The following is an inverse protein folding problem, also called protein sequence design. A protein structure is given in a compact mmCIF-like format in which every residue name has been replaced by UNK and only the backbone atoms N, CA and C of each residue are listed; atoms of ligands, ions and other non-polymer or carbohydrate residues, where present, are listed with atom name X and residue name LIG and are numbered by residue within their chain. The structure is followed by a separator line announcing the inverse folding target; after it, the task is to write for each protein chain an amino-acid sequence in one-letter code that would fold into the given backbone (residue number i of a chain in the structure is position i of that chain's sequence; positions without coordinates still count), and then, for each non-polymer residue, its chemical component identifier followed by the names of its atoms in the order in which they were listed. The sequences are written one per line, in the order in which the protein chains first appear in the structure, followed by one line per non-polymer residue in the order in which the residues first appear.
data_IF_918157479775
#
_entry.id   IF_918157479775
#
_cell.length_a   1.000
_cell.length_b   1.000
_cell.length_c   1.000
_cell.angle_alpha   90.00
_cell.angle_beta   90.00
_cell.angle_gamma   90.00
#
_symmetry.space_group_name_H-M   'P 1'
#
loop_
_entity.id
_entity.type
_entity.pdbx_description
1 polymer ?
#
# COMPACT_ATOMS: atom_id res chain seq x y z
N UNK A 1 15.83 9.48 -17.77
CA UNK A 1 17.13 9.42 -16.42
C UNK A 1 16.24 10.10 -15.35
N UNK A 2 15.31 8.87 -14.92
CA UNK A 2 14.12 8.13 -14.73
C UNK A 2 14.06 7.28 -13.44
N UNK A 3 13.08 7.50 -12.67
CA UNK A 3 13.24 7.29 -11.14
C UNK A 3 12.42 6.00 -10.58
N UNK A 4 13.78 5.71 -10.13
CA UNK A 4 13.00 4.50 -8.53
C UNK A 4 12.77 5.48 -7.08
N UNK A 5 11.18 4.76 -7.16
CA UNK A 5 10.47 5.62 -6.36
C UNK A 5 11.64 5.65 -4.54
N UNK A 6 12.60 5.02 -4.46
CA UNK A 6 12.96 4.86 -3.35
C UNK A 6 14.60 5.30 -3.39
N UNK A 7 15.22 6.06 -4.57
CA UNK A 7 16.40 6.89 -4.67
C UNK A 7 15.98 8.38 -4.57
N UNK A 8 17.10 9.24 -3.95
CA UNK A 8 17.46 10.15 -3.27
C UNK A 8 18.01 11.21 -4.73
N UNK A 9 17.85 12.57 -4.88
CA UNK A 9 18.95 13.48 -5.81
C UNK A 9 19.85 13.61 -5.30
N UNK A 10 21.24 13.57 -5.96
CA UNK A 10 22.66 14.10 -5.42
C UNK A 10 23.15 14.82 -6.82
N UNK A 11 24.40 15.68 -6.54
CA UNK A 11 25.04 16.31 -7.47
C UNK A 11 25.46 15.62 -8.68
N UNK A 12 25.58 14.09 -8.49
CA UNK A 12 25.89 13.43 -9.78
C UNK A 12 24.68 12.71 -10.18
N UNK A 13 23.63 12.82 -9.89
CA UNK A 13 22.40 12.21 -10.66
C UNK A 13 21.94 11.64 -9.64
N UNK A 14 20.77 10.22 -9.35
CA UNK A 14 20.10 9.82 -8.60
C UNK A 14 21.04 8.69 -7.78
N UNK A 15 20.85 8.30 -6.30
CA UNK A 15 21.69 7.81 -5.66
C UNK A 15 20.78 6.86 -4.74
N UNK A 16 20.67 6.01 -4.66
CA UNK A 16 19.84 4.65 -3.67
C UNK A 16 20.76 5.17 -2.00
N UNK A 17 19.63 5.57 -1.15
CA UNK A 17 19.92 5.57 -0.22
C UNK A 17 19.53 4.43 0.75
N UNK A 18 19.92 3.39 1.67
CA UNK A 18 19.46 1.78 1.85
C UNK A 18 18.55 2.27 3.18
N UNK A 19 17.84 1.73 2.79
CA UNK A 19 15.92 2.02 3.53
C UNK A 19 15.30 3.15 3.32
N UNK A 20 15.50 4.35 2.27
CA UNK A 20 15.02 5.33 2.63
C UNK A 20 13.49 5.21 2.02
N UNK A 21 13.35 4.31 1.31
CA UNK A 21 12.19 4.13 1.29
C UNK A 21 10.98 3.55 2.04
N UNK A 22 11.63 2.62 2.76
CA UNK A 22 11.09 1.89 4.07
C UNK A 22 10.89 3.10 5.31
N UNK A 23 11.82 3.66 5.16
CA UNK A 23 11.68 5.15 6.43
C UNK A 23 10.58 6.51 5.97
N UNK A 24 10.94 6.60 4.71
CA UNK A 24 9.92 7.37 4.12
C UNK A 24 8.33 6.75 4.47
N UNK A 25 7.99 5.63 4.01
CA UNK A 25 6.55 5.08 4.34
C UNK A 25 6.25 4.89 5.72
N UNK A 26 6.82 4.68 6.54
CA UNK A 26 7.03 4.51 7.97
C UNK A 26 6.50 6.06 8.53
N UNK A 27 7.63 7.26 8.15
CA UNK A 27 7.10 8.45 8.51
C UNK A 27 5.47 8.83 8.03
N UNK A 28 5.80 8.65 6.58
CA UNK A 28 4.27 9.17 6.70
C UNK A 28 2.53 8.53 7.40
N UNK A 29 2.64 8.46 8.40
CA UNK A 29 1.82 7.98 9.39
C UNK A 29 0.27 8.32 8.92
N UNK A 30 0.48 9.12 8.06
CA UNK A 30 -1.23 9.53 7.88
C UNK A 30 -1.85 8.84 6.86
N UNK A 31 -0.68 7.79 5.45
CA UNK A 31 -0.77 7.67 4.39
C UNK A 31 -0.14 6.31 4.33
N UNK A 32 0.56 5.98 5.12
CA UNK A 32 1.31 4.68 4.88
C UNK A 32 1.65 3.55 5.88
N UNK A 33 1.40 4.41 6.98
CA UNK A 33 1.79 3.65 8.27
C UNK A 33 0.97 3.82 9.85
N UNK A 34 -0.17 3.47 10.07
CA UNK A 34 -0.90 4.05 11.12
C UNK A 34 -1.10 2.99 12.04
N UNK A 35 0.05 1.94 12.64
CA UNK A 35 -0.83 1.05 13.07
C UNK A 35 -1.27 0.90 14.20
N UNK A 36 -1.48 1.63 15.02
CA UNK A 36 -2.30 2.12 16.16
C UNK A 36 -4.01 2.77 15.61
N UNK A 37 -3.99 3.07 14.48
CA UNK A 37 -5.28 3.72 13.59
C UNK A 37 -5.47 5.05 14.55
N UNK A 38 -4.04 5.86 15.03
CA UNK A 38 -5.06 7.13 15.72
C UNK A 38 -4.28 8.41 14.60
N UNK A 39 -4.20 8.02 13.02
CA UNK A 39 -3.79 8.92 12.41
C UNK A 39 -5.47 9.87 11.79
N UNK A 40 -5.62 10.67 11.49
CA UNK A 40 -6.56 11.58 10.69
C UNK A 40 -7.41 10.86 9.72
N UNK A 41 -6.81 9.93 8.74
CA UNK A 41 -7.94 9.11 8.05
C UNK A 41 -8.23 7.91 8.38
N UNK A 42 -8.00 7.56 9.70
CA UNK A 42 -8.64 6.52 10.75
C UNK A 42 -9.62 6.95 11.63
N UNK A 43 -9.35 8.15 12.64
CA UNK A 43 -9.97 8.92 13.23
C UNK A 43 -11.28 10.01 13.03
N UNK A 44 -11.20 10.19 11.30
CA UNK A 44 -11.91 11.46 10.61
C UNK A 44 -13.44 10.61 10.28
N UNK A 45 -13.14 9.45 10.03
CA UNK A 45 -14.44 8.60 9.75
C UNK A 45 -16.38 9.12 11.13
N UNK A 46 -15.62 9.57 11.93
CA UNK A 46 -16.86 10.17 12.79
C UNK A 46 -16.57 11.28 13.48
N UNK A 47 -17.76 12.34 13.77
CA UNK A 47 -17.55 13.21 14.59
C UNK A 47 -16.53 13.77 15.88
N UNK A 48 -17.00 12.26 16.78
CA UNK A 48 -15.72 12.25 17.50
C UNK A 48 -14.81 11.64 17.70
N UNK A 49 -14.65 10.53 16.75
CA UNK A 49 -13.32 10.37 16.61
C UNK A 49 -12.46 11.45 16.61
N UNK A 50 -12.93 12.55 15.86
CA UNK A 50 -11.70 13.86 14.94
C UNK A 50 -11.94 14.31 16.18
N UNK A 51 -13.01 14.60 16.77
CA UNK A 51 -12.72 15.67 17.98
C UNK A 51 -11.61 14.99 18.93
N UNK A 52 -11.69 13.69 19.34
CA UNK A 52 -11.12 13.26 20.57
C UNK A 52 -9.44 13.30 19.98
N UNK A 53 -9.09 12.78 18.43
CA UNK A 53 -7.83 13.17 18.11
C UNK A 53 -7.59 14.53 17.86
N UNK A 54 -7.95 15.43 17.70
CA UNK A 54 -7.75 17.06 17.64
C UNK A 54 -7.51 17.45 18.98
N UNK A 55 -7.50 17.44 19.95
CA UNK A 55 -7.89 17.61 21.33
C UNK A 55 -6.63 16.65 22.13
N UNK A 56 -6.30 15.08 21.28
CA UNK A 56 -5.10 14.80 21.84
C UNK A 56 -3.77 15.71 20.79
N UNK A 57 -3.58 15.78 19.71
CA UNK A 57 -3.24 16.81 19.51
C UNK A 57 -2.42 18.25 19.43
N UNK A 58 -3.85 18.62 20.66
CA UNK A 58 -3.72 20.26 21.02
C UNK A 58 -2.74 19.56 22.47
N UNK A 59 -3.24 18.65 22.96
CA UNK A 59 -2.25 18.40 24.44
C UNK A 59 -0.65 18.04 24.37
N UNK A 60 -0.69 17.62 23.10
CA UNK A 60 0.81 17.46 23.24
C UNK A 60 1.59 18.34 22.85
N UNK A 61 0.91 19.22 21.92
CA UNK A 61 1.33 20.30 21.53
C UNK A 61 2.07 21.38 23.26
N UNK A 62 1.40 21.05 23.79
CA UNK A 62 1.22 21.89 25.22
C UNK A 62 2.36 21.46 26.04
N UNK A 63 2.39 20.47 26.18
CA UNK A 63 3.56 18.95 26.77
C UNK A 63 5.17 19.86 26.81
N UNK A 64 5.00 19.62 25.04
CA UNK A 64 6.64 19.89 24.12
C UNK A 64 7.30 21.21 24.97
N UNK A 65 5.75 22.72 24.58
CA UNK A 65 5.81 23.37 25.43
C UNK A 65 6.47 23.95 26.68
N UNK A 66 6.25 22.89 27.94
CA UNK A 66 6.54 22.69 28.98
C UNK A 66 7.70 22.29 29.71
N UNK A 67 8.50 21.49 28.47
CA UNK A 67 9.80 21.18 28.79
C UNK A 67 11.39 22.38 28.69
N UNK A 68 10.55 23.57 27.81
CA UNK A 68 11.90 24.76 27.16
C UNK A 68 12.01 25.04 28.66
N UNK A 69 13.33 25.57 29.01
CA UNK A 69 14.20 26.01 30.25
C UNK A 69 13.47 27.08 29.86
N UNK A 70 13.17 27.92 31.27
CA UNK A 70 12.65 29.70 30.98
C UNK A 70 14.11 30.48 31.44
N UNK A 71 14.23 31.13 30.10
CA UNK A 71 15.47 32.07 30.66
C UNK A 71 13.66 33.32 30.33
N UNK A 72 14.25 34.02 31.86
CA UNK A 72 13.22 35.05 32.49
C UNK A 72 13.27 36.07 31.69
N UNK A 73 12.12 36.70 32.23
CA UNK A 73 12.24 38.28 32.66
C UNK A 73 11.06 39.52 32.00
N UNK A 74 9.82 39.71 31.60
CA UNK A 74 9.26 40.80 32.22
C UNK A 74 8.07 40.21 32.27
N UNK A 75 7.29 41.60 33.42
CA UNK A 75 6.25 41.13 34.00
C UNK A 75 4.77 41.89 33.02
N UNK A 76 3.77 41.82 33.64
CA UNK A 76 2.29 41.95 32.58
C UNK A 76 2.01 43.26 32.85
N UNK A 77 1.02 43.56 31.70
CA UNK A 77 0.52 44.73 31.60
C UNK A 77 -1.43 44.06 31.42
N UNK A 78 -2.29 44.67 32.31
CA UNK A 78 -3.56 44.25 32.00
C UNK A 78 -4.39 45.71 31.56
N UNK A 79 -5.41 45.83 31.34
CA UNK A 79 -6.12 45.62 30.22
C UNK A 79 -7.18 46.97 29.99
N UNK A 80 -7.07 47.01 28.30
CA UNK A 80 -8.31 48.08 27.71
C UNK A 80 -9.73 47.32 27.68
N UNK A 81 -10.87 47.45 28.05
CA UNK A 81 -12.15 46.79 27.64
C UNK A 81 -12.30 47.76 26.06
N UNK A 82 -13.11 46.81 25.43
CA UNK A 82 -14.04 46.88 24.38
C UNK A 82 -15.17 46.23 24.35
N UNK A 83 -16.55 46.64 24.47
CA UNK A 83 -17.23 45.71 24.41
C UNK A 83 -18.19 46.09 23.00
N UNK A 84 -18.33 44.65 22.67
CA UNK A 84 -19.53 44.64 21.41
C UNK A 84 -20.12 43.25 21.49
N UNK A 85 -21.45 43.27 21.82
CA UNK A 85 -22.55 41.78 22.18
C UNK A 85 -22.83 41.57 21.24
N UNK A 86 -22.86 40.25 20.99
CA UNK A 86 -24.07 39.68 19.82
C UNK A 86 -25.41 39.82 19.94
N UNK A 87 -26.28 40.23 18.88
CA UNK A 87 -27.57 40.05 18.97
C UNK A 87 -28.12 38.65 19.74
N UNK A 88 -29.20 38.67 19.87
CA UNK A 88 -30.18 37.04 20.31
C UNK A 88 -31.09 37.12 19.09
N UNK A 89 -31.36 36.36 18.48
CA UNK A 89 -32.90 35.55 18.20
C UNK A 89 -33.71 35.76 17.02
N UNK A 90 -34.17 35.08 16.26
CA UNK A 90 -35.56 34.90 15.67
C UNK A 90 -36.18 33.52 15.77
N UNK A 91 -37.23 33.07 15.32
CA UNK A 91 -38.14 31.58 15.67
C UNK A 91 -38.00 30.59 14.64
N UNK A 92 -38.16 29.62 15.18
CA UNK A 92 -38.73 28.10 14.68
C UNK A 92 -40.35 28.74 13.52
N UNK A 93 -40.29 27.86 12.06
CA UNK A 93 -41.52 27.33 11.91
C UNK A 93 -41.50 25.99 11.16
N UNK A 94 -41.88 24.86 11.07
CA UNK A 94 -42.14 23.71 10.92
C UNK A 94 -43.45 24.43 9.46
N UNK A 95 -43.61 23.63 8.34
CA UNK A 95 -44.71 22.57 8.66
C UNK A 95 -44.21 21.29 8.02
N UNK A 96 -44.85 20.32 8.66
CA UNK A 96 -45.42 18.94 8.02
C UNK A 96 -46.13 18.84 6.77
N UNK A 97 -46.70 17.88 6.38
CA UNK A 97 -47.74 17.22 5.44
C UNK A 97 -47.84 16.32 4.22
N UNK A 98 -47.17 14.55 4.55
CA UNK A 98 -47.79 13.57 3.52
C UNK A 98 -47.61 13.77 2.31
N UNK A 99 -47.40 12.71 1.32
CA UNK A 99 -47.79 11.15 1.53
C UNK A 99 -48.06 10.46 0.31
N UNK A 100 -47.18 9.22 0.29
CA UNK A 100 -47.74 8.52 -1.17
C UNK A 100 -46.80 7.09 -1.30
N UNK A 101 -47.67 6.38 -1.74
CA UNK A 101 -47.82 4.43 -1.61
C UNK A 101 -48.11 4.03 -2.98
N UNK A 102 -47.74 3.34 -3.14
CA UNK A 102 -46.73 2.16 -2.99
C UNK A 102 -46.35 1.88 -4.85
N UNK A 103 -46.32 0.82 -5.42
CA UNK A 103 -46.00 -0.90 -4.70
C UNK A 103 -45.00 -1.31 -5.82
N UNK A 104 -43.88 -2.68 -4.83
CA UNK A 104 -43.65 -3.85 -5.28
C UNK A 104 -43.06 -3.89 -6.73
N UNK A 105 -41.41 -4.55 -6.61
CA UNK A 105 -41.00 -5.67 -6.73
C UNK A 105 -39.70 -5.90 -5.94
N UNK A 106 -39.70 -6.06 -4.75
CA UNK A 106 -38.65 -6.37 -3.54
C UNK A 106 -38.66 -7.79 -2.63
N UNK A 107 -39.38 -8.78 -2.73
CA UNK A 107 -40.10 -9.29 -1.75
C UNK A 107 -39.92 -11.37 -1.92
N UNK A 108 -38.67 -11.46 -3.11
CA UNK A 108 -38.56 -12.65 -3.18
C UNK A 108 -37.35 -13.31 -2.40
N UNK A 109 -35.89 -12.20 -2.79
CA UNK A 109 -34.36 -12.27 -2.01
C UNK A 109 -34.58 -12.40 -0.69
N UNK A 110 -35.14 -11.68 0.07
CA UNK A 110 -35.03 -11.68 1.40
C UNK A 110 -35.31 -12.58 2.29
N UNK A 111 -35.53 -13.76 2.27
CA UNK A 111 -35.95 -14.99 2.73
C UNK A 111 -34.74 -16.14 2.60
N UNK A 112 -34.13 -16.14 1.42
CA UNK A 112 -32.94 -16.92 1.20
C UNK A 112 -31.29 -16.51 2.32
N UNK A 113 -31.55 -14.95 2.53
CA UNK A 113 -30.44 -14.67 3.11
C UNK A 113 -30.70 -15.29 4.50
N UNK A 114 -31.96 -14.73 4.73
CA UNK A 114 -32.27 -15.57 6.70
C UNK A 114 -31.66 -16.83 7.18
N UNK A 115 -32.07 -17.54 6.35
CA UNK A 115 -32.28 -19.02 6.89
C UNK A 115 -30.56 -19.29 6.65
N UNK A 116 -29.18 -18.58 6.11
CA UNK A 116 -28.65 -18.61 6.44
C UNK A 116 -27.72 -17.75 7.20
N UNK A 117 -28.30 -17.14 8.16
CA UNK A 117 -27.66 -16.52 9.12
C UNK A 117 -27.99 -17.23 10.60
N UNK A 118 -28.81 -17.90 10.89
CA UNK A 118 -29.30 -18.78 11.91
C UNK A 118 -27.71 -19.53 12.28
N UNK A 119 -27.22 -20.20 11.27
CA UNK A 119 -26.23 -21.48 11.70
C UNK A 119 -24.79 -20.75 11.79
N UNK A 120 -24.59 -19.24 12.35
CA UNK A 120 -23.10 -18.33 12.53
C UNK A 120 -23.36 -18.26 13.34
N UNK A 121 -24.49 -17.78 14.30
CA UNK A 121 -24.51 -17.25 15.79
C UNK A 121 -24.00 -18.16 16.81
N UNK A 122 -23.68 -18.90 16.62
CA UNK A 122 -22.86 -20.44 18.23
C UNK A 122 -21.78 -20.55 18.53
N UNK A 123 -20.45 -19.89 17.67
CA UNK A 123 -19.51 -20.00 17.99
C UNK A 123 -18.77 -18.19 18.45
N UNK A 124 -19.09 -17.63 19.69
CA UNK A 124 -18.71 -16.51 20.20
C UNK A 124 -18.11 -16.97 21.90
N UNK A 125 -17.06 -17.48 21.46
CA UNK A 125 -16.06 -17.47 23.20
C UNK A 125 -14.52 -16.59 22.62
N UNK A 126 -14.46 -15.61 23.81
CA UNK A 126 -13.49 -14.48 23.66
C UNK A 126 -11.76 -14.94 22.96
N UNK A 127 -11.77 -15.22 21.84
CA UNK A 127 -10.25 -15.24 21.45
C UNK A 127 -9.47 -14.39 22.18
N UNK A 128 -8.40 -14.05 22.58
CA UNK A 128 -7.54 -13.73 23.40
C UNK A 128 -6.76 -12.98 21.80
N UNK A 129 -6.65 -11.43 21.57
CA UNK A 129 -6.27 -10.98 20.63
C UNK A 129 -4.50 -11.41 19.92
N UNK A 130 -4.93 -11.98 19.09
CA UNK A 130 -3.00 -12.65 19.01
C UNK A 130 -2.34 -11.41 18.42
N UNK A 131 -1.31 -11.64 19.09
CA UNK A 131 -0.50 -10.29 19.42
C UNK A 131 0.17 -10.17 17.71
N UNK A 132 -0.70 -9.53 17.11
CA UNK A 132 0.18 -9.08 15.67
C UNK A 132 1.59 -8.76 15.95
N UNK A 133 2.61 -9.84 15.08
CA UNK A 133 3.78 -9.50 15.33
C UNK A 133 4.42 -8.68 14.32
N UNK A 134 5.27 -7.52 15.10
CA UNK A 134 5.72 -6.32 14.61
C UNK A 134 6.29 -6.46 13.26
N UNK A 135 6.79 -7.91 12.71
CA UNK A 135 7.37 -7.95 11.44
C UNK A 135 6.59 -9.31 10.91
N UNK A 136 6.99 -9.44 9.48
CA UNK A 136 6.62 -10.13 8.55
C UNK A 136 8.06 -11.19 7.91
N UNK A 137 7.52 -12.26 7.64
CA UNK A 137 8.77 -13.32 7.56
C UNK A 137 9.06 -13.27 5.97
N UNK A 138 10.05 -12.83 5.49
CA UNK A 138 10.47 -12.44 4.08
C UNK A 138 11.08 -13.44 3.55
N UNK A 139 11.32 -13.83 2.48
CA UNK A 139 12.50 -14.68 1.88
C UNK A 139 12.89 -14.02 0.19
N UNK A 140 14.52 -14.40 0.04
CA UNK A 140 15.01 -14.15 -0.76
C UNK A 140 15.87 -14.74 -1.89
N UNK A 141 16.44 -14.14 -2.80
CA UNK A 141 17.43 -14.83 -3.72
C UNK A 141 18.85 -14.39 -3.13
N UNK A 142 19.11 -13.33 -2.94
CA UNK A 142 20.10 -12.51 -2.09
C UNK A 142 19.95 -12.90 -0.60
N UNK A 143 20.66 -12.19 0.47
CA UNK A 143 20.61 -11.72 1.55
C UNK A 143 20.31 -10.33 1.60
N UNK A 144 19.24 -10.19 2.71
CA UNK A 144 18.30 -9.29 2.92
C UNK A 144 18.60 -8.53 3.79
N UNK A 145 18.77 -6.98 3.79
CA UNK A 145 19.44 -6.30 4.80
C UNK A 145 18.01 -5.77 5.55
N UNK A 146 18.23 -5.49 6.59
CA UNK A 146 16.84 -5.30 7.71
C UNK A 146 17.12 -3.82 7.79
N UNK A 147 16.12 -2.84 8.20
CA UNK A 147 16.40 -1.65 8.77
C UNK A 147 16.67 -1.83 10.45
N UNK A 148 17.39 -0.93 11.14
CA UNK A 148 17.11 -0.67 12.22
C UNK A 148 15.89 -0.14 12.96
N UNK A 149 15.57 -1.12 14.42
CA UNK A 149 14.82 -0.88 15.24
C UNK A 149 14.88 0.85 15.27
N UNK A 150 13.83 1.46 15.79
CA UNK A 150 13.62 2.55 16.11
C UNK A 150 13.47 2.62 17.83
N UNK A 151 14.79 3.62 18.76
CA UNK A 151 15.10 3.66 19.92
C UNK A 151 15.88 2.98 21.10
N UNK A 152 15.91 3.99 21.97
CA UNK A 152 17.35 3.66 22.98
C UNK A 152 17.36 2.12 23.21
N UNK A 153 16.58 1.04 22.71
CA UNK A 153 17.09 -0.14 23.62
C UNK A 153 18.55 -0.44 23.37
N UNK A 154 19.19 0.14 24.14
CA UNK A 154 20.68 0.71 24.24
C UNK A 154 20.53 -0.35 26.18
N UNK A 155 19.42 0.35 26.75
CA UNK A 155 19.43 0.46 27.73
C UNK A 155 18.51 -1.22 28.57
N UNK A 156 18.25 -2.02 27.87
CA UNK A 156 17.99 -3.15 28.52
C UNK A 156 18.92 -4.05 29.33
N UNK A 157 19.37 -4.17 30.24
CA UNK A 157 20.54 -4.53 31.04
C UNK A 157 20.28 -6.37 30.56
N UNK A 158 20.99 -7.01 29.92
CA UNK A 158 21.67 -8.90 30.00
C UNK A 158 20.52 -9.45 29.30
N UNK A 159 19.61 -9.52 28.63
CA UNK A 159 18.91 -10.17 27.70
C UNK A 159 18.87 -10.21 25.92
N UNK A 160 19.61 -10.36 25.66
CA UNK A 160 20.35 -9.85 23.98
C UNK A 160 18.59 -10.45 23.32
N UNK A 161 17.72 -9.95 22.75
CA UNK A 161 17.15 -10.37 21.98
C UNK A 161 17.72 -10.74 20.53
N UNK A 162 17.82 -11.96 19.73
CA UNK A 162 18.75 -11.98 19.02
C UNK A 162 18.18 -10.73 17.55
N UNK A 163 18.86 -10.06 17.20
CA UNK A 163 18.43 -9.13 15.99
C UNK A 163 17.86 -10.02 15.06
N UNK A 164 17.14 -9.36 14.81
CA UNK A 164 16.43 -9.88 13.23
C UNK A 164 17.51 -10.17 12.12
N UNK A 165 18.53 -10.66 12.03
CA UNK A 165 19.55 -11.40 11.40
C UNK A 165 18.42 -12.23 10.23
N UNK A 166 19.33 -11.38 9.28
CA UNK A 166 19.00 -12.12 7.83
C UNK A 166 19.79 -13.86 7.88
N UNK A 167 18.80 -14.91 8.05
CA UNK A 167 19.39 -16.40 7.82
C UNK A 167 19.33 -16.94 6.62
N UNK A 168 20.64 -17.39 6.14
CA UNK A 168 20.59 -18.32 5.06
C UNK A 168 20.16 -19.45 5.46
N UNK A 169 18.74 -20.29 4.60
CA UNK A 169 17.81 -21.09 4.56
C UNK A 169 18.58 -22.19 3.52
N UNK A 170 19.09 -22.30 2.72
CA UNK A 170 19.45 -23.20 1.61
C UNK A 170 20.03 -22.34 0.24
N UNK A 171 20.84 -22.30 -0.81
CA UNK A 171 21.27 -21.64 -1.69
C UNK A 171 19.76 -21.07 -2.14
N UNK A 172 20.43 -19.95 -2.64
CA UNK A 172 19.39 -18.98 -3.27
C UNK A 172 18.20 -18.33 -2.47
N UNK A 173 18.11 -19.01 -0.81
CA UNK A 173 17.17 -18.72 0.23
C UNK A 173 17.61 -18.67 1.34
N UNK A 174 17.19 -17.02 1.68
CA UNK A 174 17.89 -16.14 2.54
C UNK A 174 16.45 -15.59 3.45
N UNK A 175 16.17 -16.24 4.75
CA UNK A 175 15.24 -15.57 4.89
C UNK A 175 15.32 -14.32 6.34
N UNK A 176 14.32 -13.24 6.77
CA UNK A 176 14.43 -12.00 7.37
C UNK A 176 13.32 -12.00 7.79
N UNK A 177 13.14 -11.39 9.37
CA UNK A 177 12.18 -10.84 9.72
C UNK A 177 12.16 -9.35 9.23
N UNK A 178 10.91 -8.94 8.38
CA UNK A 178 11.39 -7.53 7.92
C UNK A 178 9.98 -6.78 8.79
N UNK A 179 10.43 -5.29 9.22
CA UNK A 179 9.30 -4.55 10.00
C UNK A 179 8.17 -4.41 9.10
N UNK A 180 7.01 -4.58 9.35
CA UNK A 180 5.44 -4.95 8.74
C UNK A 180 4.81 -3.27 8.94
N UNK A 181 4.88 -2.76 7.92
CA UNK A 181 3.67 -1.38 7.57
C UNK A 181 2.55 -1.79 7.53
N UNK A 182 1.23 -0.85 8.24
CA UNK A 182 0.12 -1.02 8.15
C UNK A 182 -0.71 0.29 7.30
N UNK A 183 -1.22 0.11 6.45
CA UNK A 183 -2.10 1.05 6.10
C UNK A 183 -3.40 1.69 6.84
N UNK A 184 -3.60 2.99 7.01
CA UNK A 184 -4.85 3.29 7.87
C UNK A 184 -6.08 2.85 6.97
N UNK A 185 -7.42 2.58 7.77
CA UNK A 185 -8.66 2.07 7.31
C UNK A 185 -9.18 2.08 5.98
N UNK A 186 -9.30 1.48 5.27
CA UNK A 186 -9.25 1.62 3.26
C UNK A 186 -11.47 1.44 3.32
N UNK A 187 -12.25 1.28 4.19
CA UNK A 187 -13.23 0.96 3.76
C UNK A 187 -13.91 2.28 3.96
N UNK A 188 -14.82 2.85 3.10
CA UNK A 188 -15.50 4.02 3.40
C UNK A 188 -16.98 3.36 3.55
N UNK A 189 -17.88 2.17 2.92
CA UNK A 189 -19.19 1.95 3.45
C UNK A 189 -19.78 1.80 4.39
N UNK A 190 -20.79 2.57 5.03
CA UNK A 190 -21.27 2.93 6.34
C UNK A 190 -21.75 0.93 6.39
N UNK A 191 -21.15 0.35 7.83
CA UNK A 191 -21.58 -0.90 8.10
C UNK A 191 -20.65 -2.04 7.24
N UNK A 192 -19.86 -1.51 6.13
CA UNK A 192 -18.69 -2.34 5.30
C UNK A 192 -17.69 -2.92 6.70
N UNK A 193 -16.99 -3.93 6.53
CA UNK A 193 -16.19 -4.81 7.43
C UNK A 193 -14.84 -3.55 7.04
N UNK A 194 -14.13 -3.43 8.49
CA UNK A 194 -12.74 -2.60 8.47
C UNK A 194 -11.65 -3.24 7.92
N UNK A 195 -11.27 -3.26 6.67
CA UNK A 195 -9.94 -3.74 6.33
C UNK A 195 -8.61 -2.67 5.85
N UNK A 196 -7.79 -3.13 6.70
CA UNK A 196 -6.00 -2.42 6.43
C UNK A 196 -5.12 -3.65 5.65
N UNK A 197 -4.54 -2.86 5.01
CA UNK A 197 -3.33 -3.79 4.62
C UNK A 197 -2.43 -3.64 5.80
N UNK A 198 -1.67 -4.70 5.65
CA UNK A 198 -0.02 -5.11 6.52
C UNK A 198 0.46 -5.66 5.17
N UNK A 199 2.00 -5.07 5.22
CA UNK A 199 2.90 -5.62 4.48
C UNK A 199 4.13 -5.32 4.65
N UNK A 200 5.23 -5.55 4.06
CA UNK A 200 6.75 -5.54 4.44
C UNK A 200 7.09 -4.75 2.82
N UNK A 201 8.43 -4.30 3.24
CA UNK A 201 9.20 -3.94 1.81
C UNK A 201 10.29 -4.38 1.96
N UNK A 202 10.62 -5.27 0.74
CA UNK A 202 11.72 -5.65 0.38
C UNK A 202 12.75 -4.90 -0.71
N UNK A 203 13.46 -4.53 -0.01
CA UNK A 203 14.23 -3.64 -0.69
C UNK A 203 15.79 -4.44 -1.44
N UNK A 204 15.91 -4.08 -2.64
CA UNK A 204 16.98 -4.53 -3.08
C UNK A 204 18.50 -3.65 -3.43
N UNK A 205 19.17 -4.63 -2.96
CA UNK A 205 21.05 -3.80 -3.21
C UNK A 205 21.88 -4.62 -4.30
N UNK A 206 22.22 -3.56 -5.74
CA UNK A 206 21.80 -2.09 -5.63
C UNK A 206 20.21 -1.98 -6.18
N UNK A 207 19.65 -0.79 -6.10
CA UNK A 207 18.79 -0.79 -6.56
C UNK A 207 18.81 -0.67 -8.19
N UNK A 208 17.89 -1.14 -9.24
CA UNK A 208 18.73 -0.50 -10.77
C UNK A 208 17.57 0.50 -11.12
N UNK A 209 18.06 1.38 -12.42
CA UNK A 209 17.50 1.64 -13.49
C UNK A 209 16.92 0.62 -14.50
N UNK A 210 15.53 0.83 -14.68
CA UNK A 210 14.40 0.12 -15.09
C UNK A 210 15.29 0.05 -17.11
N UNK A 211 16.23 1.07 -17.54
CA UNK A 211 16.81 0.98 -18.77
C UNK A 211 17.61 -0.10 -18.45
N UNK A 212 18.60 -0.58 -17.59
CA UNK A 212 19.47 -1.47 -17.52
C UNK A 212 18.83 -2.64 -17.00
N UNK A 213 17.37 -2.93 -16.81
CA UNK A 213 17.56 -4.40 -16.48
C UNK A 213 17.47 -5.14 -17.33
N UNK A 214 17.60 -6.56 -17.22
CA UNK A 214 17.94 -7.54 -18.21
C UNK A 214 16.92 -9.21 -18.04
N UNK A 215 17.09 -10.14 -18.68
CA UNK A 215 16.39 -11.22 -18.56
C UNK A 215 16.34 -11.65 -17.09
N UNK A 216 17.76 -11.61 -16.14
CA UNK A 216 18.17 -12.06 -15.52
C UNK A 216 17.61 -11.61 -13.91
N UNK A 217 17.16 -10.51 -14.48
CA UNK A 217 16.43 -9.39 -13.08
C UNK A 217 14.92 -9.92 -13.40
N UNK A 218 14.29 -9.94 -14.70
CA UNK A 218 12.44 -10.87 -14.67
C UNK A 218 12.75 -11.78 -13.91
N UNK A 219 13.63 -12.43 -14.54
CA UNK A 219 13.66 -14.12 -13.70
C UNK A 219 13.55 -13.67 -12.33
N UNK A 220 14.80 -13.02 -11.74
CA UNK A 220 14.57 -12.52 -10.30
C UNK A 220 13.73 -12.32 -9.51
N UNK A 221 12.84 -11.49 -10.02
CA UNK A 221 11.33 -10.87 -9.36
C UNK A 221 10.59 -12.17 -9.40
N UNK A 222 10.93 -12.81 -10.92
CA UNK A 222 9.73 -13.95 -10.47
C UNK A 222 10.20 -14.90 -9.34
N UNK A 223 11.35 -14.94 -9.08
CA UNK A 223 12.14 -16.23 -8.18
C UNK A 223 11.92 -15.46 -6.64
N UNK A 224 11.61 -13.92 -6.44
CA UNK A 224 11.05 -13.29 -4.76
C UNK A 224 9.90 -13.41 -4.84
N UNK A 225 9.10 -13.60 -5.88
CA UNK A 225 7.42 -13.64 -5.68
C UNK A 225 7.47 -15.10 -5.12
N UNK A 226 7.96 -16.11 -6.04
CA UNK A 226 7.85 -17.62 -5.83
C UNK A 226 8.15 -18.29 -4.45
N UNK A 227 8.94 -17.45 -3.90
CA UNK A 227 9.70 -17.58 -2.34
C UNK A 227 8.96 -17.16 -1.32
N UNK A 228 8.10 -16.23 -1.82
CA UNK A 228 7.26 -15.18 -0.47
C UNK A 228 5.16 -16.09 -0.87
N UNK A 229 5.29 -16.79 -2.25
CA UNK A 229 4.03 -17.22 -2.67
C UNK A 229 2.76 -17.38 -1.78
N UNK A 230 3.24 -18.13 -0.76
CA UNK A 230 2.48 -18.62 0.17
C UNK A 230 2.41 -17.79 1.96
N UNK A 231 3.59 -16.92 1.67
CA UNK A 231 3.91 -15.83 2.69
C UNK A 231 2.97 -14.98 2.82
N UNK A 232 2.74 -13.95 1.33
CA UNK A 232 2.26 -12.95 1.14
C UNK A 232 0.58 -12.89 0.53
N UNK A 233 -0.60 -12.62 0.59
CA UNK A 233 -1.89 -12.34 -0.31
C UNK A 233 -1.52 -11.95 -2.00
N UNK A 234 -0.98 -10.87 -1.67
CA UNK A 234 -0.25 -10.26 -3.57
C UNK A 234 0.67 -9.79 -2.95
N UNK A 235 1.54 -9.37 -4.10
CA UNK A 235 2.77 -8.41 -4.44
C UNK A 235 2.14 -7.29 -5.12
N UNK A 236 3.13 -6.06 -4.96
CA UNK A 236 3.23 -4.88 -5.24
C UNK A 236 4.77 -5.03 -5.84
N UNK A 237 5.14 -4.35 -6.93
CA UNK A 237 6.43 -4.44 -7.32
C UNK A 237 6.86 -2.82 -7.77
N UNK A 238 7.70 -2.09 -7.23
CA UNK A 238 7.97 -0.60 -7.97
C UNK A 238 9.28 -1.23 -8.70
N UNK A 239 9.33 -0.42 -9.33
CA UNK A 239 9.85 -0.16 -11.17
C UNK A 239 9.70 1.12 -11.86
N UNK A 240 11.34 1.23 -12.28
CA UNK A 240 11.40 2.22 -13.13
C UNK A 240 10.72 2.57 -14.35
N UNK A 241 9.94 3.67 -14.99
CA UNK A 241 9.01 3.43 -16.13
C UNK A 241 9.48 2.60 -17.51
N UNK A 242 10.99 3.91 -17.98
CA UNK A 242 10.61 3.07 -19.50
C UNK A 242 10.81 1.51 -19.67
N UNK A 243 11.12 0.92 -18.79
CA UNK A 243 10.37 -0.22 -19.60
C UNK A 243 9.75 -1.35 -18.58
N UNK A 244 9.03 -0.64 -17.97
CA UNK A 244 7.86 -1.23 -17.13
C UNK A 244 6.71 -2.11 -17.94
N UNK A 245 6.41 -1.74 -18.64
CA UNK A 245 5.95 -2.67 -19.95
C UNK A 245 6.47 -3.37 -20.30
N UNK A 246 7.64 -3.80 -20.76
CA UNK A 246 8.65 -5.29 -21.11
C UNK A 246 8.93 -6.21 -19.60
N UNK A 247 8.78 -5.47 -18.37
CA UNK A 247 9.09 -5.88 -17.48
C UNK A 247 7.71 -6.97 -16.88
N UNK A 248 6.32 -6.18 -17.01
CA UNK A 248 5.30 -6.69 -16.88
C UNK A 248 4.37 -7.52 -17.90
N UNK A 249 4.99 -7.24 -19.08
CA UNK A 249 4.48 -8.52 -20.24
C UNK A 249 5.70 -9.55 -19.64
N UNK A 250 6.79 -9.78 -19.87
CA UNK A 250 7.49 -10.61 -19.21
C UNK A 250 7.21 -11.72 -18.34
N UNK A 251 7.20 -10.79 -17.19
CA UNK A 251 6.20 -11.58 -15.82
C UNK A 251 5.16 -11.69 -15.69
N UNK A 252 4.25 -11.64 -16.85
CA UNK A 252 2.79 -12.23 -16.72
C UNK A 252 2.68 -13.27 -17.90
N UNK A 253 4.39 -14.07 -18.75
CA UNK A 253 4.55 -15.69 -18.66
C UNK A 253 5.18 -16.03 -17.68
N UNK A 254 6.34 -15.73 -16.92
CA UNK A 254 6.98 -15.89 -16.15
C UNK A 254 6.11 -16.47 -15.06
N UNK A 255 5.21 -16.14 -14.40
CA UNK A 255 4.27 -16.39 -13.69
C UNK A 255 2.84 -17.59 -14.00
N UNK A 256 3.57 -18.42 -14.26
CA UNK A 256 2.20 -19.61 -14.68
C UNK A 256 1.87 -20.39 -13.53
N UNK A 257 0.46 -20.16 -14.21
CA UNK A 257 -1.02 -20.34 -12.96
C UNK A 257 -1.15 -19.64 -11.87
N UNK A 258 -0.57 -18.18 -12.47
CA UNK A 258 -0.98 -16.94 -10.90
C UNK A 258 -2.18 -16.80 -10.72
N UNK A 259 -2.29 -17.36 -9.31
CA UNK A 259 -3.66 -16.96 -8.58
C UNK A 259 -3.63 -15.99 -7.62
N UNK A 260 -2.72 -14.99 -7.53
CA UNK A 260 -2.39 -13.64 -6.80
C UNK A 260 -2.21 -12.84 -7.49
N UNK A 261 -2.42 -11.59 -6.56
CA UNK A 261 -2.61 -10.15 -7.62
C UNK A 261 -1.31 -9.74 -7.72
N UNK A 262 -0.61 -9.25 -8.24
CA UNK A 262 0.82 -8.78 -8.51
C UNK A 262 0.34 -7.71 -9.38
N UNK A 263 0.84 -6.36 -8.82
CA UNK A 263 0.81 -5.47 -9.38
C UNK A 263 2.61 -4.17 -9.85
N UNK A 264 2.75 -4.22 -10.99
CA UNK A 264 4.22 -3.21 -10.67
C UNK A 264 3.51 -1.99 -10.77
N UNK A 265 4.32 -0.72 -10.07
CA UNK A 265 4.18 0.74 -10.38
C UNK A 265 5.55 1.36 -10.09
N UNK A 266 5.38 2.42 -10.09
CA UNK A 266 6.70 3.62 -10.06
C UNK A 266 6.34 5.15 -10.50
N UNK A 267 7.13 6.09 -10.59
CA UNK A 267 6.15 7.07 -10.60
C UNK A 267 7.96 7.88 -11.80
N UNK A 268 6.72 8.88 -12.23
CA UNK A 268 7.61 10.36 -13.01
C UNK A 268 8.45 11.36 -12.26
N UNK A 269 7.75 10.81 -11.04
CA UNK A 269 8.85 11.81 -9.73
C UNK A 269 9.22 11.25 -8.66
N UNK A 270 9.96 11.44 -7.46
CA UNK A 270 10.42 10.63 -7.02
C UNK A 270 9.13 10.78 -5.78
N UNK A 271 9.60 9.83 -4.70
CA UNK A 271 8.70 10.39 -3.53
C UNK A 271 9.19 11.08 -2.31
N UNK A 272 10.55 11.57 -2.73
CA UNK A 272 11.45 12.91 -2.01
C UNK A 272 10.70 14.10 -2.26
N UNK A 273 10.52 14.47 -3.79
CA UNK A 273 9.70 16.06 -4.06
C UNK A 273 7.96 16.14 -3.83
N UNK A 274 7.66 17.52 -3.73
CA UNK A 274 7.02 17.79 -2.77
C UNK A 274 5.39 17.16 -3.70
N UNK A 275 5.85 17.74 -4.89
CA UNK A 275 4.64 17.43 -6.13
C UNK A 275 5.29 16.13 -6.44
N UNK A 276 4.85 14.70 -5.96
CA UNK A 276 4.50 13.57 -6.60
C UNK A 276 3.69 12.82 -7.28
N UNK A 277 3.82 11.98 -8.25
CA UNK A 277 3.10 10.83 -8.22
C UNK A 277 3.01 9.50 -7.70
N UNK A 278 4.44 9.75 -7.31
CA UNK A 278 5.05 8.24 -6.29
C UNK A 278 3.74 7.87 -5.27
N UNK A 279 3.21 8.85 -4.70
CA UNK A 279 2.19 8.80 -3.41
C UNK A 279 1.27 7.82 -3.64
N UNK A 280 0.42 8.48 -4.92
CA UNK A 280 -1.19 7.81 -5.22
C UNK A 280 -0.69 6.80 -6.12
N UNK A 281 -0.04 6.41 -6.66
CA UNK A 281 0.49 5.34 -7.46
C UNK A 281 0.69 3.87 -6.76
N UNK A 282 1.44 4.23 -5.31
CA UNK A 282 1.48 3.08 -4.39
C UNK A 282 0.03 2.83 -3.69
N UNK A 283 -0.12 4.01 -2.97
CA UNK A 283 -1.82 4.01 -2.63
C UNK A 283 -2.35 3.49 -3.28
N UNK A 284 -2.47 3.57 -4.60
CA UNK A 284 -3.51 2.68 -5.19
C UNK A 284 -3.23 1.44 -5.62
N UNK A 285 -2.11 1.09 -6.01
CA UNK A 285 -1.59 -0.01 -6.24
C UNK A 285 -1.54 -1.62 -4.60
N UNK A 286 -1.26 -0.58 -3.89
CA UNK A 286 -1.50 -1.56 -2.21
C UNK A 286 -2.86 -1.71 -2.12
N UNK A 287 -3.84 -0.50 -2.12
CA UNK A 287 -4.89 -0.54 -2.24
C UNK A 287 -5.96 -1.87 -2.96
N UNK A 288 -5.48 -1.59 -4.04
CA UNK A 288 -5.99 -2.57 -5.05
C UNK A 288 -5.60 -3.69 -4.44
N UNK A 289 -4.23 -4.07 -4.74
CA UNK A 289 -3.69 -5.52 -4.04
C UNK A 289 -4.71 -6.57 -2.80
N UNK A 290 -4.21 -5.38 -1.80
CA UNK A 290 -5.21 -5.76 -0.44
C UNK A 290 -6.32 -5.72 -0.28
N UNK A 291 -7.34 -5.35 -1.24
CA UNK A 291 -8.46 -5.41 -1.30
C UNK A 291 -9.21 -6.55 -2.19
N UNK A 292 -8.97 -6.14 -3.23
CA UNK A 292 -8.97 -7.79 -4.56
C UNK A 292 -8.33 -8.73 -5.40
N UNK A 293 -9.05 -9.86 -5.24
CA UNK A 293 -8.17 -10.77 -5.79
C UNK A 293 -8.43 -10.95 -7.71
N UNK A 294 -7.44 -9.99 -8.16
CA UNK A 294 -7.21 -10.22 -9.78
C UNK A 294 -6.02 -10.71 -9.70
N UNK A 295 -6.17 -12.21 -10.09
CA UNK A 295 -4.80 -13.22 -10.34
C UNK A 295 -4.54 -13.07 -12.07
N UNK A 296 -3.54 -11.94 -12.22
CA UNK A 296 -3.03 -11.31 -13.22
C UNK A 296 -1.54 -10.61 -12.84
N UNK A 297 -0.71 -10.38 -13.71
CA UNK A 297 0.42 -9.56 -13.37
C UNK A 297 -0.25 -8.19 -14.14
N UNK A 298 -0.17 -7.31 -13.45
CA UNK A 298 -0.80 -6.03 -13.85
C UNK A 298 0.27 -4.91 -13.62
N UNK A 299 -0.39 -3.55 -14.10
CA UNK A 299 0.27 -2.24 -14.18
C UNK A 299 -0.27 -1.25 -13.92
N UNK A 300 -0.11 -0.72 -12.47
CA UNK A 300 -1.06 0.58 -12.41
C UNK A 300 -0.28 1.92 -11.92
N UNK A 301 -0.72 2.70 -12.66
CA UNK A 301 -0.51 4.01 -13.27
C UNK A 301 -1.52 5.23 -13.44
N UNK A 302 -1.42 6.29 -13.39
CA UNK A 302 -2.29 7.58 -13.08
C UNK A 302 -3.79 6.99 -13.36
N UNK A 303 -4.57 6.33 -11.89
CA UNK A 303 -5.47 5.58 -11.47
C UNK A 303 -6.41 4.73 -11.92
N UNK A 304 -5.27 4.10 -13.28
CA UNK A 304 -5.76 2.91 -13.72
C UNK A 304 -5.21 1.43 -13.87
N UNK A 305 -5.83 0.74 -13.67
CA UNK A 305 -4.93 -0.98 -14.04
C UNK A 305 -5.03 -1.76 -15.26
N UNK A 306 -4.38 -1.61 -15.76
CA UNK A 306 -4.01 -2.19 -17.05
C UNK A 306 -3.71 -4.06 -17.27
N UNK A 307 -3.76 -4.83 -17.81
CA UNK A 307 -3.23 -6.14 -18.14
C UNK A 307 -1.67 -6.08 -18.27
N UNK A 308 -0.61 -6.53 -17.74
CA UNK A 308 0.45 -6.07 -17.84
C UNK A 308 1.25 -6.32 -18.97
N UNK A 309 0.64 -7.61 -20.13
CA UNK A 309 0.76 -7.53 -21.05
C UNK A 309 0.46 -7.10 -22.28
N UNK A 310 -0.31 -5.88 -22.19
CA UNK A 310 -0.99 -5.04 -22.61
C UNK A 310 -0.98 -3.37 -22.88
N UNK A 311 0.05 -3.48 -22.03
CA UNK A 311 0.64 -1.65 -22.37
C UNK A 311 1.27 -1.31 -22.75
N UNK A 312 2.03 -0.41 -23.25
CA UNK A 312 2.54 0.51 -24.11
C UNK A 312 3.01 1.78 -23.08
N UNK A 313 4.46 2.26 -22.91
CA UNK A 313 4.81 3.62 -22.81
C UNK A 313 4.62 4.73 -23.72
N UNK A 314 3.44 5.05 -23.16
CA UNK A 314 3.32 6.27 -24.49
C UNK A 314 3.28 7.89 -24.36
N UNK A 315 3.88 8.24 -22.82
CA UNK A 315 4.90 9.47 -22.77
C UNK A 315 5.99 9.78 -21.54
N UNK A 316 6.95 10.35 -21.72
CA UNK A 316 7.91 10.29 -21.20
C UNK A 316 7.71 11.64 -20.07
N UNK A 317 7.02 12.39 -20.27
CA UNK A 317 6.80 13.62 -19.26
C UNK A 317 5.85 13.98 -18.77
N UNK A 318 4.20 13.14 -18.55
CA UNK A 318 3.21 13.08 -18.65
C UNK A 318 3.26 12.34 -17.52
N UNK A 319 2.34 12.40 -16.31
CA UNK A 319 1.48 11.66 -15.32
C UNK A 319 0.90 10.41 -16.25
N UNK A 320 0.12 10.37 -17.54
CA UNK A 320 -0.56 9.87 -18.25
C UNK A 320 0.68 8.91 -19.05
N UNK A 321 1.44 8.18 -18.23
CA UNK A 321 2.80 7.93 -19.08
C UNK A 321 2.55 6.60 -19.75
N UNK A 322 1.53 5.93 -19.47
CA UNK A 322 1.07 4.43 -19.87
C UNK A 322 -0.28 4.10 -20.28
N UNK A 323 -0.45 3.62 -21.54
CA UNK A 323 -1.64 3.16 -22.04
C UNK A 323 -1.72 1.94 -22.44
N UNK A 324 -3.09 1.55 -22.78
CA UNK A 324 -3.30 -0.14 -23.21
C UNK A 324 -4.42 0.11 -24.71
N UNK A 325 -3.89 0.38 -25.76
CA UNK A 325 -4.34 0.66 -27.02
C UNK A 325 -5.84 -0.40 -28.03
N UNK A 326 -5.37 -1.72 -27.28
CA UNK A 326 -5.93 -3.06 -27.96
C UNK A 326 -6.62 -3.85 -26.68
N UNK A 327 -6.78 -3.56 -25.12
CA UNK A 327 -7.72 -4.11 -24.29
C UNK A 327 -7.43 -3.22 -23.23
N UNK A 328 -9.36 -2.91 -22.86
CA UNK A 328 -9.57 -2.26 -21.93
C UNK A 328 -8.83 -2.47 -20.46
N UNK A 329 -8.86 -0.83 -19.92
CA UNK A 329 -8.31 -1.03 -18.56
C UNK A 329 -9.21 -2.27 -17.94
N UNK A 330 -8.75 -2.79 -16.49
CA UNK A 330 -9.03 -3.76 -15.69
C UNK A 330 -9.62 -3.09 -14.75
N UNK A 331 -9.15 -2.11 -14.30
CA UNK A 331 -9.79 -1.46 -13.62
C UNK A 331 -9.38 0.42 -13.24
N UNK A 332 -10.35 1.14 -12.64
CA UNK A 332 -10.32 2.79 -12.75
C UNK A 332 -10.04 2.91 -11.46
N UNK A 333 -9.77 3.82 -10.52
CA UNK A 333 -9.77 4.39 -9.41
C UNK A 333 -10.40 5.79 -9.37
N UNK A 334 -11.68 5.96 -8.99
CA UNK A 334 -12.17 7.24 -8.71
C UNK A 334 -12.73 7.33 -7.80
N UNK A 335 -13.95 8.02 -7.04
CA UNK A 335 -14.49 7.96 -6.11
C UNK A 335 -14.87 6.83 -5.74
N UNK A 336 -14.94 5.93 -7.00
CA UNK A 336 -15.01 4.35 -6.28
C UNK A 336 -13.82 3.74 -6.90
N UNK A 337 -13.29 2.52 -6.40
CA UNK A 337 -12.82 1.45 -7.56
C UNK A 337 -13.89 0.73 -8.35
N UNK A 338 -13.36 1.00 -9.51
CA UNK A 338 -14.13 0.09 -10.55
C UNK A 338 -13.71 -1.19 -11.21
N UNK A 339 -14.15 -2.22 -11.12
CA UNK A 339 -13.33 -3.41 -11.44
C UNK A 339 -13.99 -3.42 -12.95
N UNK A 340 -13.59 -4.33 -14.10
CA UNK A 340 -13.98 -4.74 -15.02
C UNK A 340 -13.89 -6.39 -15.08
N UNK A 341 -14.69 -7.38 -14.11
CA UNK A 341 -14.96 -8.51 -14.04
C UNK A 341 -15.16 -9.73 -15.16
N UNK A 342 -15.38 -8.83 -15.79
CA UNK A 342 -15.61 -9.71 -17.43
C UNK A 342 -14.22 -9.87 -17.85
N UNK A 343 -13.23 -9.49 -17.94
CA UNK A 343 -12.15 -8.96 -18.74
C UNK A 343 -10.96 -9.70 -17.99
N UNK A 344 -11.34 -9.52 -16.56
CA UNK A 344 -10.74 -10.28 -15.56
C UNK A 344 -10.36 -11.62 -15.83
N UNK A 345 -8.99 -12.14 -16.02
CA UNK A 345 -8.72 -13.68 -15.67
C UNK A 345 -9.04 -14.52 -15.00
N UNK A 346 -10.03 -15.62 -14.97
CA UNK A 346 -10.25 -15.88 -13.77
C UNK A 346 -9.35 -17.82 -13.76
N UNK A 347 -9.06 -18.37 -12.71
CA UNK A 347 -8.38 -19.31 -12.87
C UNK A 347 -8.76 -20.79 -13.33
N UNK A 348 -9.03 -21.04 -14.28
CA UNK A 348 -9.50 -22.60 -14.71
C UNK A 348 -8.68 -23.75 -14.93
N UNK A 349 -7.54 -23.61 -13.82
CA UNK A 349 -6.46 -24.52 -13.71
C UNK A 349 -6.70 -25.17 -12.14
N UNK A 350 -6.52 -26.11 -12.02
CA UNK A 350 -5.88 -26.83 -10.42
C UNK A 350 -4.20 -26.90 -9.96
N UNK A 351 -3.50 -26.60 -11.17
CA UNK A 351 -2.00 -26.76 -11.17
C UNK A 351 -1.59 -25.67 -10.08
N UNK A 352 -0.62 -25.89 -9.63
CA UNK A 352 0.20 -25.23 -8.61
C UNK A 352 0.83 -24.11 -9.28
N UNK A 353 0.64 -22.58 -8.91
CA UNK A 353 1.52 -21.43 -9.10
C UNK A 353 3.26 -22.16 -9.57
N UNK A 354 3.71 -21.52 -10.30
CA UNK A 354 5.42 -21.63 -10.82
C UNK A 354 5.89 -20.50 -11.56
N UNK A 355 7.58 -20.33 -11.12
CA UNK A 355 7.85 -19.42 -11.61
C UNK A 355 8.64 -19.94 -12.78
N UNK A 356 8.89 -19.58 -14.13
CA UNK A 356 9.98 -20.47 -15.12
C UNK A 356 11.12 -19.66 -14.93
N UNK A 357 12.32 -20.06 -14.57
CA UNK A 357 13.52 -20.10 -14.44
C UNK A 357 14.41 -20.27 -15.48
N UNK A 358 13.95 -20.85 -16.45
CA UNK A 358 15.11 -20.78 -17.66
C UNK A 358 14.73 -20.97 -18.93
N UNK A 359 13.42 -20.72 -19.11
CA UNK A 359 13.00 -20.33 -20.79
C UNK A 359 13.51 -19.48 -21.50
N UNK A 360 14.11 -17.90 -21.09
CA UNK A 360 14.34 -17.01 -22.12
C UNK A 360 15.89 -16.84 -22.32
N UNK A 361 16.97 -17.89 -21.68
CA UNK A 361 18.34 -18.02 -21.81
C UNK A 361 18.86 -19.01 -22.63
N UNK A 362 18.00 -20.16 -22.87
CA UNK A 362 18.48 -20.48 -24.21
C UNK A 362 18.18 -20.15 -25.63
N UNK A 363 16.91 -18.99 -25.47
CA UNK A 363 17.07 -18.79 -26.78
C UNK A 363 17.34 -17.60 -27.44
N UNK A 364 18.54 -17.34 -26.72
CA UNK A 364 19.63 -15.85 -27.28
C UNK A 364 20.40 -17.15 -27.82
N UNK A 365 20.44 -18.30 -28.18
CA UNK A 365 21.43 -18.97 -28.73
C UNK A 365 20.91 -19.46 -30.32
N UNK A 366 19.83 -19.21 -30.30
CA UNK A 366 19.41 -19.34 -32.06
C UNK A 366 19.35 -18.60 -33.23
N UNK A 367 19.16 -17.43 -32.38
CA UNK A 367 19.25 -16.16 -33.78
C UNK A 367 20.81 -15.56 -33.58
N UNK A 368 21.77 -16.33 -33.29
CA UNK A 368 23.50 -16.20 -33.62
C UNK A 368 23.52 -17.00 -34.74
N UNK A 369 22.90 -17.61 -35.01
CA UNK A 369 23.23 -18.29 -36.52
C UNK A 369 21.93 -18.35 -37.78
N UNK A 370 22.17 -17.31 -38.01
CA UNK A 370 20.70 -17.09 -39.47
C UNK A 370 21.51 -16.04 -40.68
#
# INVERSE_FOLDING_TARGET
MEFATGMLSSDAGYTPEPFFLFETLRSQTSRFHDPLGDSLLSKGRSVEGFRAWSENQSRDQSRSRATSPQRGGRAPLSPSESSLNPPRGLQRRDPSITSGRTPVIHEVLKEHSRQALSDIESVDAPHSPLEISSTLPVRSTRPVQVPPPLGDDEEDGGRGRSMNKCKKIRDNCYEAALPSLVTPVLSTAPGGNVKRIRYAVLEWNPLLDSSNMEIADWIRIAEEIELNYHLFDAFVVLHGTDTMCYSSSALSFLLEDLGKTVILTGAQIPLSQLRNDAVENLLGALSIAGQYLIPECCLFFNHTLYRGNRVSKVSSSDFDAFDSPNFLPLAKVGIDIEINWADVVRPISQRAFKAHKRQFVDSNQVFAHG
#
